data_IF_809782899951
#
_entry.id   IF_809782899951
#
_cell.length_a   1.000
_cell.length_b   1.000
_cell.length_c   1.000
_cell.angle_alpha   90.00
_cell.angle_beta   90.00
_cell.angle_gamma   90.00
#
_symmetry.space_group_name_H-M   'P 1'
#
loop_
_entity.id
_entity.type
_entity.pdbx_description
1 polymer ?
#
# COMPACT_ATOMS: atom_id res chain seq x y z
N UNK A 1 -21.97 -0.38 -3.45
CA UNK A 1 -21.51 -0.41 -2.23
C UNK A 1 -22.42 0.20 -1.09
N UNK A 2 -22.72 -0.59 -0.41
CA UNK A 2 -23.49 -0.15 0.85
C UNK A 2 -22.41 -0.46 2.32
N UNK A 3 -22.78 0.52 3.28
CA UNK A 3 -22.30 0.37 4.33
C UNK A 3 -23.71 0.14 5.30
N UNK A 4 -23.09 -1.25 6.14
CA UNK A 4 -23.99 -1.67 6.75
C UNK A 4 -23.35 -2.37 8.58
N UNK A 5 -23.84 -2.15 9.67
CA UNK A 5 -23.20 -2.41 10.67
C UNK A 5 -21.56 -2.18 10.91
N UNK A 6 -20.89 -1.15 9.98
CA UNK A 6 -19.14 -1.23 10.56
C UNK A 6 -18.66 -2.04 9.44
N UNK A 7 -19.53 -3.29 8.59
CA UNK A 7 -18.65 -3.68 7.45
C UNK A 7 -19.10 -2.87 5.79
N UNK A 8 -18.15 -2.89 5.05
CA UNK A 8 -18.48 -2.12 3.95
C UNK A 8 -18.98 -3.53 2.55
N UNK A 9 -20.13 -3.46 2.61
CA UNK A 9 -19.81 -4.48 1.31
C UNK A 9 -20.23 -3.94 -0.23
N UNK A 10 -19.13 -4.48 -1.12
CA UNK A 10 -19.10 -3.71 -2.33
C UNK A 10 -19.89 -5.15 -2.78
N UNK A 11 -20.31 -4.68 -3.48
CA UNK A 11 -21.76 -5.19 -5.27
C UNK A 11 -21.27 -5.70 -6.57
N UNK A 12 -20.99 -6.32 -7.48
CA UNK A 12 -20.84 -6.38 -8.37
C UNK A 12 -22.27 -6.53 -8.85
N UNK A 13 -22.82 -5.68 -10.19
CA UNK A 13 -23.89 -6.06 -10.94
C UNK A 13 -23.93 -7.54 -11.92
N UNK A 14 -22.35 -7.91 -12.10
CA UNK A 14 -22.48 -9.36 -13.23
C UNK A 14 -21.55 -9.62 -12.94
N UNK A 15 -20.94 -11.18 -13.66
CA UNK A 15 -20.26 -11.73 -13.60
C UNK A 15 -19.12 -11.51 -14.60
N UNK A 16 -18.96 -10.92 -15.09
CA UNK A 16 -18.44 -10.61 -16.73
C UNK A 16 -17.07 -10.38 -16.33
N UNK A 17 -16.39 -10.33 -16.98
CA UNK A 17 -14.62 -10.77 -16.39
C UNK A 17 -14.05 -9.22 -16.20
N UNK A 18 -14.54 -8.57 -16.65
CA UNK A 18 -14.08 -6.94 -15.56
C UNK A 18 -14.82 -6.53 -14.75
N UNK A 19 -15.85 -6.82 -14.40
CA UNK A 19 -16.92 -6.83 -13.09
C UNK A 19 -16.04 -7.48 -11.78
N UNK A 20 -15.78 -8.36 -12.29
CA UNK A 20 -14.93 -9.17 -11.58
C UNK A 20 -13.60 -8.34 -11.15
N UNK A 21 -13.03 -8.04 -11.84
CA UNK A 21 -11.52 -7.55 -12.08
C UNK A 21 -11.86 -6.25 -11.01
N UNK A 22 -12.69 -5.44 -11.15
CA UNK A 22 -12.86 -4.16 -10.91
C UNK A 22 -13.56 -4.05 -8.91
N UNK A 23 -14.56 -5.41 -8.97
CA UNK A 23 -14.98 -5.51 -8.13
C UNK A 23 -13.76 -5.75 -6.95
N UNK A 24 -13.00 -6.78 -7.31
CA UNK A 24 -11.36 -7.27 -6.22
C UNK A 24 -10.74 -5.62 -6.13
N UNK A 25 -10.26 -5.09 -7.13
CA UNK A 25 -9.32 -4.18 -7.06
C UNK A 25 -10.10 -3.13 -6.15
N UNK A 26 -11.74 -2.56 -6.51
CA UNK A 26 -11.97 -1.98 -5.44
C UNK A 26 -12.21 -2.17 -3.66
N UNK A 27 -12.19 -3.56 -3.68
CA UNK A 27 -12.53 -4.16 -2.48
C UNK A 27 -10.73 -3.50 -1.44
N UNK A 28 -9.93 -4.05 -2.32
CA UNK A 28 -8.20 -3.95 -1.37
C UNK A 28 -7.95 -2.86 -1.58
N UNK A 29 -8.72 -1.77 -2.25
CA UNK A 29 -8.23 -0.34 -1.93
C UNK A 29 -9.22 -0.29 -0.79
N UNK A 30 -10.13 -0.55 -0.92
CA UNK A 30 -11.00 0.17 0.53
C UNK A 30 -10.41 -0.78 1.80
N UNK A 31 -9.93 -2.10 1.50
CA UNK A 31 -9.42 -2.55 3.06
C UNK A 31 -8.19 -1.78 3.33
N UNK A 32 -7.43 -1.56 2.18
CA UNK A 32 -5.77 -1.03 2.26
C UNK A 32 -6.30 0.45 2.90
N UNK A 33 -6.92 1.09 2.45
CA UNK A 33 -7.21 2.33 2.92
C UNK A 33 -7.68 2.97 4.34
N UNK A 34 -8.58 1.73 4.99
CA UNK A 34 -8.75 0.90 6.38
C UNK A 34 -7.71 0.92 7.36
N UNK A 35 -6.70 -0.13 6.60
CA UNK A 35 -5.72 -0.26 7.05
C UNK A 35 -4.95 0.31 7.70
N UNK A 36 -4.44 1.53 6.30
CA UNK A 36 -3.38 2.48 6.39
C UNK A 36 -3.80 3.57 7.82
N UNK A 37 -5.56 3.83 7.49
CA UNK A 37 -5.46 4.31 9.17
C UNK A 37 -5.01 4.25 10.35
N UNK A 38 -5.42 2.68 10.33
CA UNK A 38 -5.44 1.66 11.71
C UNK A 38 -4.17 1.51 12.36
N UNK A 39 -3.33 1.15 11.10
CA UNK A 39 -2.30 0.56 11.61
C UNK A 39 -0.72 1.88 11.01
N UNK A 40 -1.57 2.14 9.43
CA UNK A 40 0.08 3.61 9.65
C UNK A 40 0.84 2.03 8.01
N UNK A 41 1.52 2.94 7.49
CA UNK A 41 2.20 2.32 6.76
C UNK A 41 3.41 2.15 6.45
N UNK A 42 4.18 0.73 6.81
CA UNK A 42 5.09 0.48 6.76
C UNK A 42 5.62 -0.03 5.81
N UNK A 43 7.49 0.12 5.46
CA UNK A 43 8.02 -0.96 4.80
C UNK A 43 9.82 -0.85 5.21
N UNK A 44 10.10 -1.96 5.51
CA UNK A 44 11.36 -2.34 5.77
C UNK A 44 12.02 -2.60 4.46
N UNK A 45 13.51 -1.33 4.07
CA UNK A 45 14.10 -1.66 3.31
C UNK A 45 15.81 -2.05 3.90
N UNK A 46 16.09 -3.05 3.43
CA UNK A 46 17.51 -3.85 3.57
C UNK A 46 18.96 -2.84 2.75
N UNK A 47 20.04 -2.51 3.10
CA UNK A 47 20.67 -2.12 2.06
C UNK A 47 21.69 -3.15 2.25
N UNK A 48 22.15 -3.94 0.87
CA UNK A 48 22.86 -5.01 0.57
C UNK A 48 24.77 -4.12 0.21
N UNK A 49 25.38 -3.91 0.84
CA UNK A 49 26.86 -3.78 0.05
C UNK A 49 28.29 -2.93 0.89
N UNK A 50 29.23 -3.51 0.59
CA UNK A 50 30.31 -2.70 1.27
C UNK A 50 30.04 -1.11 0.90
N UNK A 51 30.44 -0.30 2.52
CA UNK A 51 30.72 0.82 2.44
C UNK A 51 29.04 1.06 2.04
N UNK A 52 27.89 1.04 2.02
CA UNK A 52 26.68 1.12 1.87
C UNK A 52 26.07 2.05 3.30
N UNK A 53 25.71 2.83 3.27
CA UNK A 53 25.08 4.17 3.97
C UNK A 53 23.59 4.87 3.25
N UNK A 54 22.75 4.57 4.80
CA UNK A 54 21.41 5.46 4.75
C UNK A 54 21.51 6.76 5.92
N UNK A 55 21.52 7.89 5.40
CA UNK A 55 21.66 8.75 6.38
C UNK A 55 20.63 9.66 6.17
N UNK A 56 19.46 9.94 7.33
CA UNK A 56 18.54 11.08 7.54
C UNK A 56 18.45 11.74 7.55
N UNK A 57 18.81 13.18 6.40
CA UNK A 57 18.93 14.83 6.43
C UNK A 57 17.67 15.30 6.56
N UNK A 58 17.00 15.71 8.16
CA UNK A 58 15.90 15.86 8.15
C UNK A 58 14.79 15.35 7.71
N UNK A 59 14.55 15.77 5.76
CA UNK A 59 12.57 14.98 5.34
C UNK A 59 14.01 14.30 4.04
N UNK A 60 15.16 14.19 4.56
CA UNK A 60 15.62 13.81 2.83
C UNK A 60 16.56 12.94 3.04
N UNK A 61 16.48 11.53 2.96
CA UNK A 61 17.32 10.30 2.80
C UNK A 61 18.14 10.43 1.92
N UNK A 62 19.83 10.57 2.46
CA UNK A 62 20.67 10.56 1.50
C UNK A 62 21.07 8.81 1.76
N UNK A 63 21.50 8.16 0.23
CA UNK A 63 21.87 6.91 -0.09
C UNK A 63 22.96 7.09 -0.29
N UNK A 64 24.29 6.84 0.37
CA UNK A 64 25.21 6.50 -0.26
C UNK A 64 25.56 5.33 -0.74
N UNK A 65 25.56 4.79 -1.76
CA UNK A 65 25.36 3.51 -2.70
C UNK A 65 26.39 3.10 -3.10
N UNK A 66 27.63 3.75 -3.27
CA UNK A 66 29.26 3.63 -4.08
C UNK A 66 28.50 4.33 -5.44
N UNK A 67 28.01 5.67 -5.90
CA UNK A 67 27.83 6.66 -6.93
C UNK A 67 28.57 7.58 -6.44
N UNK A 68 30.15 8.02 -7.29
CA UNK A 68 30.72 9.06 -7.50
C UNK A 68 29.70 10.19 -8.02
#
# INVERSE_FOLDING_TARGET
IKVEDNVINVSRPSDAKEHRALHGTTRALLANMVEGVSKGFERGLELIGVGYRAQKQGKKLVLNVGYS
#
